data_IF_117133490147
#
_entry.id   IF_117133490147
#
_cell.length_a   1.000
_cell.length_b   1.000
_cell.length_c   1.000
_cell.angle_alpha   90.00
_cell.angle_beta   90.00
_cell.angle_gamma   90.00
#
_symmetry.space_group_name_H-M   'P 1'
#
loop_
_entity.id
_entity.type
_entity.pdbx_description
1 polymer ?
#
# COMPACT_ATOMS: atom_id res chain seq x y z
N UNK A 1 -8.63 -27.94 -110.58
CA UNK A 1 -8.27 -26.72 -110.13
C UNK A 1 -8.96 -25.73 -109.42
N UNK A 2 -9.32 -25.95 -108.02
CA UNK A 2 -10.44 -25.10 -107.45
C UNK A 2 -9.31 -23.90 -107.18
N UNK A 3 -9.43 -22.64 -106.78
CA UNK A 3 -9.19 -21.80 -105.92
C UNK A 3 -9.81 -22.01 -104.41
N UNK A 4 -8.70 -21.73 -103.33
CA UNK A 4 -8.25 -21.67 -102.28
C UNK A 4 -8.99 -20.46 -101.51
N UNK A 5 -10.39 -20.92 -100.85
CA UNK A 5 -11.29 -19.76 -100.24
C UNK A 5 -10.05 -18.85 -98.98
N UNK A 6 -9.47 -17.54 -99.50
CA UNK A 6 -8.81 -17.01 -97.72
C UNK A 6 -10.21 -16.82 -96.87
N UNK A 7 -10.35 -17.50 -95.55
CA UNK A 7 -10.53 -16.52 -94.64
C UNK A 7 -9.65 -16.03 -93.64
N UNK A 8 -10.29 -14.48 -94.12
CA UNK A 8 -10.04 -13.43 -93.49
C UNK A 8 -10.41 -13.30 -91.86
N UNK A 9 -9.20 -14.10 -91.17
CA UNK A 9 -9.73 -13.79 -89.49
C UNK A 9 -9.64 -12.43 -89.44
N UNK A 10 -10.56 -11.91 -88.64
CA UNK A 10 -10.73 -10.67 -88.18
C UNK A 10 -10.00 -10.13 -87.02
N UNK A 11 -9.40 -9.02 -87.23
CA UNK A 11 -8.41 -9.26 -85.78
C UNK A 11 -8.86 -8.77 -84.96
N UNK A 12 -8.73 -9.92 -83.87
CA UNK A 12 -9.10 -9.68 -82.17
C UNK A 12 -8.00 -9.11 -81.45
N UNK A 13 -7.07 -8.32 -81.98
CA UNK A 13 -6.02 -8.33 -81.12
C UNK A 13 -6.20 -7.44 -80.39
N UNK A 14 -7.57 -6.24 -80.60
CA UNK A 14 -8.24 -4.86 -79.62
C UNK A 14 -8.82 -5.59 -78.79
N UNK A 15 -9.84 -6.31 -78.95
CA UNK A 15 -10.03 -6.84 -77.74
C UNK A 15 -9.53 -7.57 -76.71
N UNK A 16 -7.92 -8.26 -77.14
CA UNK A 16 -6.87 -8.77 -75.85
C UNK A 16 -6.23 -7.78 -75.32
N UNK A 17 -5.88 -6.54 -75.70
CA UNK A 17 -5.48 -5.68 -75.35
C UNK A 17 -6.20 -4.50 -74.18
N UNK A 18 -7.68 -4.70 -74.60
CA UNK A 18 -8.58 -3.92 -74.07
C UNK A 18 -8.85 -5.02 -72.56
N UNK A 19 -8.78 -6.33 -72.88
CA UNK A 19 -9.23 -7.38 -71.58
C UNK A 19 -7.33 -7.45 -70.55
N UNK A 20 -6.31 -7.25 -71.28
CA UNK A 20 -5.25 -6.83 -70.86
C UNK A 20 -5.59 -5.64 -69.80
N UNK A 21 -5.59 -4.47 -70.20
CA UNK A 21 -5.88 -3.54 -69.42
C UNK A 21 -6.87 -3.24 -68.24
N UNK A 22 -8.11 -4.20 -68.53
CA UNK A 22 -8.75 -4.06 -67.30
C UNK A 22 -8.05 -4.64 -66.32
N UNK A 23 -7.22 -6.12 -66.59
CA UNK A 23 -6.86 -6.79 -65.69
C UNK A 23 -5.80 -6.07 -65.36
N UNK A 24 -5.06 -5.11 -65.98
CA UNK A 24 -3.92 -4.64 -65.06
C UNK A 24 -4.62 -3.58 -64.04
N UNK A 25 -5.90 -3.11 -64.39
CA UNK A 25 -5.94 -2.15 -63.34
C UNK A 25 -6.45 -2.54 -62.40
N UNK A 26 -7.40 -3.90 -62.36
CA UNK A 26 -7.73 -4.34 -61.24
C UNK A 26 -6.59 -5.19 -60.23
N UNK A 27 -5.70 -5.26 -61.01
CA UNK A 27 -4.73 -5.40 -60.04
C UNK A 27 -3.94 -4.68 -59.55
N UNK A 28 -3.61 -3.63 -59.74
CA UNK A 28 -2.90 -2.42 -59.90
C UNK A 28 -3.78 -1.99 -58.82
N UNK A 29 -5.56 -1.46 -58.62
CA UNK A 29 -6.02 -1.25 -57.85
C UNK A 29 -6.18 -1.84 -56.58
N UNK A 30 -5.65 -3.22 -56.58
CA UNK A 30 -5.85 -4.69 -55.33
C UNK A 30 -4.37 -4.38 -55.00
N UNK A 31 -3.31 -4.43 -55.30
CA UNK A 31 -2.01 -4.03 -55.66
C UNK A 31 -1.67 -2.93 -54.15
N UNK A 32 -2.36 -2.01 -54.28
CA UNK A 32 -2.69 -0.94 -53.88
C UNK A 32 -3.51 -1.00 -52.65
N UNK A 33 -4.60 -1.64 -52.66
CA UNK A 33 -5.45 -1.91 -51.11
C UNK A 33 -4.47 -2.57 -50.25
N UNK A 34 -4.17 -3.65 -51.12
CA UNK A 34 -3.09 -4.81 -49.93
C UNK A 34 -2.00 -3.88 -49.26
N UNK A 35 -1.55 -3.06 -50.19
CA UNK A 35 -0.40 -2.35 -49.81
C UNK A 35 -0.29 -1.12 -48.33
N UNK A 36 -1.56 -0.79 -49.20
CA UNK A 36 -2.67 0.37 -47.95
C UNK A 36 -3.03 -0.68 -46.93
N UNK A 37 -3.41 -1.52 -46.82
CA UNK A 37 -3.91 -2.62 -45.41
C UNK A 37 -2.77 -3.14 -44.62
N UNK A 38 -1.89 -3.47 -45.35
CA UNK A 38 -0.68 -3.67 -44.66
C UNK A 38 0.26 -2.72 -44.09
N UNK A 39 0.30 -1.60 -44.73
CA UNK A 39 1.10 -0.12 -43.86
C UNK A 39 0.58 -0.04 -42.79
N UNK A 40 -0.98 -0.08 -42.94
CA UNK A 40 -2.19 0.26 -42.03
C UNK A 40 -1.76 -0.68 -40.53
N UNK A 41 -1.81 -1.88 -40.92
CA UNK A 41 -1.83 -3.20 -40.21
C UNK A 41 -0.50 -3.14 -39.04
N UNK A 42 0.45 -2.95 -39.77
CA UNK A 42 2.32 -2.32 -39.54
C UNK A 42 1.98 -1.02 -38.57
N UNK A 43 1.58 -0.56 -39.00
CA UNK A 43 1.45 0.83 -38.17
C UNK A 43 0.45 0.49 -36.70
N UNK A 44 -0.64 -0.25 -36.77
CA UNK A 44 -1.14 -0.41 -35.69
C UNK A 44 -0.51 -1.10 -34.80
N UNK A 45 -0.15 -2.56 -35.41
CA UNK A 45 0.77 -3.86 -34.41
C UNK A 45 1.82 -3.01 -33.73
N UNK A 46 2.75 -1.56 -34.50
CA UNK A 46 3.93 -0.78 -33.13
C UNK A 46 3.17 0.15 -32.85
N UNK A 47 2.06 0.42 -32.70
CA UNK A 47 1.25 0.95 -31.83
C UNK A 47 1.05 0.77 -30.43
N UNK A 48 0.36 -0.96 -30.74
CA UNK A 48 0.58 -1.65 -30.01
C UNK A 48 1.09 -1.86 -29.17
N UNK A 49 2.27 -2.35 -30.18
CA UNK A 49 3.51 -2.37 -29.18
C UNK A 49 4.16 -1.59 -28.21
N UNK A 50 4.15 -0.41 -28.97
CA UNK A 50 4.73 0.51 -27.63
C UNK A 50 3.91 0.83 -26.56
N UNK A 51 2.54 0.64 -26.74
CA UNK A 51 1.62 1.03 -25.67
C UNK A 51 1.82 0.04 -25.16
N UNK A 52 1.61 -1.36 -25.48
CA UNK A 52 1.91 -2.99 -24.46
C UNK A 52 3.37 -2.34 -23.19
N UNK A 53 4.09 -2.38 -24.33
CA UNK A 53 5.21 -1.79 -23.63
C UNK A 53 5.46 -0.68 -22.57
N UNK A 54 5.35 0.57 -22.90
CA UNK A 54 5.01 1.62 -21.55
C UNK A 54 4.41 1.06 -20.47
N UNK A 55 2.76 0.40 -20.70
CA UNK A 55 2.49 0.01 -19.39
C UNK A 55 3.10 -1.49 -18.55
N UNK A 56 3.64 -1.76 -19.23
CA UNK A 56 4.97 -2.87 -18.80
C UNK A 56 5.94 -1.99 -17.81
N UNK A 57 6.58 -1.31 -18.70
CA UNK A 57 7.43 -0.26 -17.86
C UNK A 57 6.54 0.07 -16.51
N UNK A 58 5.31 0.83 -16.86
CA UNK A 58 5.19 1.35 -16.19
C UNK A 58 4.06 0.71 -14.56
N UNK A 59 3.90 -0.75 -14.47
CA UNK A 59 3.58 -1.74 -13.83
C UNK A 59 5.21 -2.31 -13.37
N UNK A 60 6.37 -2.01 -13.95
CA UNK A 60 7.74 -2.64 -12.91
C UNK A 60 8.02 -1.34 -12.23
N UNK A 61 7.78 0.25 -12.69
CA UNK A 61 7.77 0.98 -11.66
C UNK A 61 7.21 1.25 -10.54
N UNK A 62 5.62 0.75 -10.58
CA UNK A 62 4.83 0.51 -9.99
C UNK A 62 5.55 -0.58 -8.25
N UNK A 63 5.66 -1.66 -8.68
CA UNK A 63 6.53 -2.43 -7.76
C UNK A 63 7.73 -1.67 -7.77
N UNK A 64 8.43 -1.19 -8.23
CA UNK A 64 9.75 -0.61 -7.59
C UNK A 64 9.15 0.77 -6.62
N UNK A 65 8.13 0.91 -6.47
CA UNK A 65 7.30 2.31 -5.57
C UNK A 65 6.85 1.21 -4.59
N UNK A 66 6.11 0.40 -4.48
CA UNK A 66 5.69 -0.82 -3.51
C UNK A 66 6.61 -1.08 -2.98
N UNK A 67 7.55 -1.34 -3.64
CA UNK A 67 9.07 -1.84 -2.47
C UNK A 67 9.59 -0.85 -1.93
N UNK A 68 9.87 0.49 -2.37
CA UNK A 68 10.21 1.51 -1.53
C UNK A 68 9.04 2.06 -0.54
N UNK A 69 7.93 1.50 -0.26
CA UNK A 69 6.80 1.80 0.69
C UNK A 69 7.12 0.60 1.26
N UNK A 70 7.24 -0.34 1.30
CA UNK A 70 7.53 -1.43 2.17
C UNK A 70 8.82 -1.18 3.33
N UNK A 71 9.85 -0.87 2.93
CA UNK A 71 10.97 -0.47 3.36
C UNK A 71 10.68 0.75 4.35
N UNK A 72 9.84 2.05 3.83
CA UNK A 72 9.59 2.58 4.59
C UNK A 72 8.32 2.63 5.56
N UNK A 73 7.35 1.50 5.65
CA UNK A 73 6.97 0.95 6.35
C UNK A 73 7.47 0.57 7.33
N UNK A 74 8.62 -0.50 7.38
CA UNK A 74 9.46 -1.12 8.19
C UNK A 74 10.73 -0.10 9.21
N UNK A 75 10.12 1.22 8.60
CA UNK A 75 11.19 2.31 8.97
C UNK A 75 10.45 3.60 10.20
N UNK A 76 8.83 3.22 9.90
CA UNK A 76 7.70 3.77 10.89
C UNK A 76 8.15 3.68 12.22
N UNK A 77 8.22 4.88 12.91
CA UNK A 77 7.98 4.58 14.42
C UNK A 77 6.54 4.16 15.14
N UNK A 78 6.52 3.49 16.06
CA UNK A 78 5.56 2.68 16.96
C UNK A 78 5.09 4.03 17.84
N UNK A 79 3.60 4.00 17.84
CA UNK A 79 3.08 5.04 18.78
C UNK A 79 1.70 4.18 19.24
N UNK A 80 1.61 5.18 20.63
CA UNK A 80 0.64 4.62 22.08
C UNK A 80 -0.93 5.00 21.53
N UNK A 81 -1.12 6.01 20.75
CA UNK A 81 -2.36 6.26 20.29
C UNK A 81 -2.85 5.30 18.81
N UNK A 82 -4.50 5.58 19.20
CA UNK A 82 -5.38 4.05 18.09
C UNK A 82 -5.43 5.56 16.90
N UNK A 83 -4.90 6.70 16.46
CA UNK A 83 -4.89 7.43 15.50
C UNK A 83 -3.78 8.09 14.96
N UNK A 84 -3.76 8.25 14.10
CA UNK A 84 -2.73 9.11 13.28
C UNK A 84 -2.63 10.41 13.49
N UNK A 85 -1.98 11.37 14.29
CA UNK A 85 -1.98 12.78 14.25
C UNK A 85 -1.60 13.32 12.53
N UNK A 86 -1.30 14.73 12.35
CA UNK A 86 -1.11 15.40 11.49
C UNK A 86 0.29 15.03 11.21
N UNK A 87 1.15 15.27 12.48
CA UNK A 87 2.47 15.09 13.27
C UNK A 87 2.72 14.05 12.12
N UNK A 88 2.73 13.22 12.58
CA UNK A 88 2.91 11.23 12.38
C UNK A 88 2.91 11.26 10.61
N UNK A 89 2.18 11.59 9.90
CA UNK A 89 1.83 11.72 8.71
C UNK A 89 2.39 12.55 7.82
N UNK A 90 3.21 13.76 8.48
CA UNK A 90 3.72 14.37 7.73
C UNK A 90 5.69 13.98 8.04
N UNK A 91 5.63 13.02 9.66
CA UNK A 91 6.91 11.98 9.61
C UNK A 91 6.83 10.89 8.59
N UNK A 92 6.12 10.33 8.25
CA UNK A 92 5.71 8.97 7.24
C UNK A 92 5.75 9.79 5.97
N UNK A 93 5.58 10.97 5.49
CA UNK A 93 6.11 11.46 4.24
C UNK A 93 7.99 12.27 4.15
N UNK A 94 8.35 12.33 5.33
CA UNK A 94 9.84 12.44 5.35
C UNK A 94 10.51 11.57 5.31
N UNK A 95 9.84 10.33 5.86
CA UNK A 95 10.49 8.77 5.95
C UNK A 95 10.17 8.34 4.68
N UNK A 96 9.14 8.51 3.40
CA UNK A 96 8.98 8.32 2.49
C UNK A 96 10.29 8.73 1.40
N UNK A 97 10.21 10.13 1.60
CA UNK A 97 11.10 10.46 0.46
C UNK A 97 12.44 10.82 0.93
N UNK A 98 13.07 10.51 1.87
CA UNK A 98 14.38 9.62 2.34
C UNK A 98 14.63 8.59 1.63
N UNK A 99 13.81 7.57 2.10
CA UNK A 99 14.16 6.43 1.46
C UNK A 99 13.77 6.17 -0.12
N UNK A 100 13.40 6.74 -0.82
CA UNK A 100 13.27 7.23 -2.49
C UNK A 100 14.64 7.51 -2.87
N UNK A 101 14.90 8.64 -2.27
CA UNK A 101 16.33 9.30 -2.67
C UNK A 101 17.48 8.36 -2.24
N UNK A 102 16.78 7.16 -0.88
CA UNK A 102 18.60 6.34 -0.90
C UNK A 102 18.71 5.38 -1.90
N UNK A 103 17.23 5.10 -2.32
CA UNK A 103 17.40 4.12 -3.46
C UNK A 103 18.60 4.29 -4.26
N UNK A 104 19.56 2.87 -4.49
CA UNK A 104 20.58 2.92 -5.53
C UNK A 104 20.96 3.46 -6.95
N UNK A 105 19.63 3.00 -7.79
CA UNK A 105 19.21 3.35 -8.89
C UNK A 105 18.80 4.84 -8.70
N UNK A 106 18.05 5.19 -8.05
CA UNK A 106 17.71 7.16 -7.94
C UNK A 106 18.87 7.66 -7.78
N UNK A 107 20.34 7.49 -6.49
CA UNK A 107 20.92 7.78 -6.48
C UNK A 107 21.31 9.52 -6.16
N UNK A 108 20.15 9.65 -5.33
CA UNK A 108 19.51 11.12 -4.58
C UNK A 108 19.17 11.67 -5.74
N UNK A 109 18.85 11.62 -6.64
CA UNK A 109 18.30 12.29 -7.79
C UNK A 109 16.72 12.57 -8.21
N UNK A 110 15.99 12.09 -6.87
CA UNK A 110 14.79 12.26 -7.43
C UNK A 110 14.42 14.03 -7.13
N UNK A 111 13.65 14.60 -8.07
CA UNK A 111 12.73 15.92 -7.78
C UNK A 111 11.98 15.93 -6.90
N UNK A 112 12.17 16.55 -5.74
CA UNK A 112 10.95 16.52 -4.61
C UNK A 112 10.90 17.89 -4.80
N UNK A 113 9.39 17.79 -4.62
CA UNK A 113 8.39 18.90 -4.36
C UNK A 113 7.56 19.06 -2.67
N UNK A 114 6.70 19.58 -2.52
CA UNK A 114 6.08 20.05 -1.83
C UNK A 114 5.35 18.89 -0.94
N UNK A 115 4.45 18.42 -2.77
CA UNK A 115 3.67 17.44 -2.19
C UNK A 115 3.37 16.45 -2.83
N UNK A 116 4.48 16.23 -3.30
CA UNK A 116 5.32 14.87 -4.61
C UNK A 116 6.40 14.65 -4.70
N UNK A 117 7.14 13.42 -4.91
CA UNK A 117 8.47 13.14 -5.06
C UNK A 117 8.64 12.45 -6.36
N UNK A 118 9.45 12.78 -7.48
CA UNK A 118 9.59 11.77 -8.42
C UNK A 118 11.20 11.31 -9.30
N UNK A 119 10.96 10.07 -9.74
CA UNK A 119 12.76 9.49 -9.65
C UNK A 119 13.05 10.03 -11.08
N UNK A 120 14.47 9.98 -11.39
CA UNK A 120 14.62 10.18 -12.67
C UNK A 120 14.11 8.90 -13.62
N UNK A 121 14.27 8.93 -14.37
CA UNK A 121 13.67 8.23 -15.81
C UNK A 121 14.84 6.52 -15.45
N UNK A 122 14.30 5.39 -15.11
CA UNK A 122 15.04 4.31 -15.60
C UNK A 122 14.77 3.78 -16.28
N UNK A 123 15.89 3.50 -17.71
CA UNK A 123 15.82 2.71 -18.83
C UNK A 123 15.40 0.97 -17.98
N UNK A 124 14.17 0.55 -19.34
CA UNK A 124 13.65 -0.80 -18.70
C UNK A 124 13.66 -1.39 -20.18
N UNK A 125 14.77 -2.98 -20.33
CA UNK A 125 14.11 -3.28 -21.28
C UNK A 125 14.75 -2.67 -22.62
N UNK A 126 14.14 -2.81 -23.78
CA UNK A 126 14.70 -2.32 -24.97
C UNK A 126 15.36 -0.79 -24.98
N UNK A 127 16.14 -0.13 -25.45
CA UNK A 127 16.52 1.28 -25.56
C UNK A 127 15.87 2.25 -25.09
N UNK A 128 14.46 2.37 -25.58
CA UNK A 128 13.47 3.59 -25.64
C UNK A 128 12.60 3.28 -24.74
N UNK A 129 12.67 2.00 -24.08
CA UNK A 129 11.73 1.75 -23.09
C UNK A 129 12.36 2.35 -21.46
N UNK A 130 11.01 3.29 -20.63
CA UNK A 130 11.77 3.68 -19.62
C UNK A 130 11.07 3.74 -18.24
N UNK A 131 11.07 3.30 -16.91
CA UNK A 131 9.62 3.57 -16.03
C UNK A 131 10.41 4.69 -15.25
N UNK A 132 9.68 5.10 -14.31
CA UNK A 132 9.61 6.79 -13.47
C UNK A 132 8.85 6.03 -12.13
N UNK A 133 8.77 6.36 -10.56
CA UNK A 133 8.20 6.50 -9.61
C UNK A 133 8.06 7.66 -9.20
N UNK A 134 6.13 8.13 -9.22
CA UNK A 134 6.43 9.59 -8.51
C UNK A 134 5.51 9.09 -7.46
N UNK A 135 5.98 9.44 -5.89
CA UNK A 135 4.51 9.46 -4.95
C UNK A 135 3.88 11.17 -5.08
N UNK A 136 2.37 10.93 -4.65
CA UNK A 136 1.86 12.34 -4.74
C UNK A 136 1.26 12.25 -3.67
N UNK A 137 1.30 13.02 -2.26
CA UNK A 137 0.46 13.12 -1.01
C UNK A 137 -0.79 14.29 -1.47
N UNK A 138 -2.10 13.74 -1.34
CA UNK A 138 -3.36 13.77 -1.74
C UNK A 138 -4.11 13.91 0.04
N UNK A 139 -3.96 15.30 0.77
CA UNK A 139 -4.24 15.85 1.94
C UNK A 139 -3.44 14.89 2.73
N UNK A 140 -3.69 15.33 4.14
CA UNK A 140 -3.16 14.70 5.42
C UNK A 140 -2.37 13.14 5.36
N UNK A 141 -3.26 12.12 5.09
CA UNK A 141 -3.29 10.79 5.75
C UNK A 141 -3.86 10.10 4.28
N UNK A 142 -3.37 10.43 2.70
CA UNK A 142 -3.68 9.85 1.75
C UNK A 142 -2.10 9.87 0.61
N UNK A 143 -1.73 9.22 0.50
CA UNK A 143 -0.08 8.80 -0.84
C UNK A 143 -1.14 8.20 -2.15
N UNK A 144 -0.83 8.94 -3.19
CA UNK A 144 -0.64 7.85 -3.95
C UNK A 144 0.93 7.71 -4.95
N UNK A 145 0.47 6.59 -5.16
CA UNK A 145 1.79 5.66 -5.99
C UNK A 145 1.58 5.82 -7.30
N UNK A 146 2.58 6.65 -8.44
CA UNK A 146 2.29 6.31 -9.66
C UNK A 146 3.72 5.36 -10.46
N UNK A 147 3.37 4.37 -11.03
CA UNK A 147 4.55 4.16 -11.82
C UNK A 147 4.19 4.65 -13.00
N UNK A 148 4.91 5.24 -13.71
CA UNK A 148 5.22 6.22 -15.05
C UNK A 148 6.00 5.35 -15.99
N UNK A 149 5.39 4.99 -17.16
CA UNK A 149 6.45 4.15 -17.82
C UNK A 149 6.25 4.88 -19.26
N UNK A 150 7.48 4.78 -19.61
CA UNK A 150 7.37 5.41 -21.51
C UNK A 150 8.12 4.46 -22.46
N UNK A 151 7.49 4.47 -23.29
CA UNK A 151 8.58 3.59 -24.82
C UNK A 151 8.57 4.83 -26.01
N UNK A 152 9.34 5.70 -26.11
CA UNK A 152 9.63 6.19 -27.12
C UNK A 152 8.64 7.70 -26.79
N UNK A 153 7.66 8.31 -27.77
CA UNK A 153 6.51 8.82 -27.72
C UNK A 153 5.16 8.41 -26.82
N UNK A 154 5.37 7.23 -26.54
CA UNK A 154 3.86 7.06 -25.69
C UNK A 154 4.57 6.78 -24.46
N UNK A 155 3.51 6.86 -23.65
CA UNK A 155 3.57 6.82 -22.21
C UNK A 155 2.51 6.34 -21.57
N UNK A 156 2.27 5.80 -20.31
CA UNK A 156 1.19 4.89 -19.53
C UNK A 156 1.69 5.24 -18.32
N UNK A 157 0.72 5.18 -17.77
CA UNK A 157 0.50 5.37 -16.06
C UNK A 157 -0.12 4.43 -15.58
N UNK A 158 0.25 3.88 -14.29
CA UNK A 158 -0.70 2.98 -13.29
C UNK A 158 -0.67 3.65 -12.01
N UNK A 159 -1.47 3.50 -11.24
CA UNK A 159 -1.49 4.48 -10.23
C UNK A 159 -2.23 3.58 -8.84
N UNK A 160 -1.37 3.69 -7.79
CA UNK A 160 -2.32 2.96 -6.57
C UNK A 160 -2.29 3.92 -5.52
N UNK A 161 -3.88 4.48 -4.89
CA UNK A 161 -3.78 5.40 -4.05
C UNK A 161 -3.92 4.09 -2.05
N UNK A 162 -3.23 4.84 -1.30
CA UNK A 162 -2.43 4.31 -0.18
C UNK A 162 -2.93 5.19 1.20
N UNK A 163 -3.48 4.41 2.36
CA UNK A 163 -4.00 5.16 3.52
C UNK A 163 -2.78 5.16 4.43
N UNK A 164 -2.47 6.17 5.09
CA UNK A 164 -1.51 6.39 6.10
C UNK A 164 -2.69 5.73 7.21
N UNK A 165 -2.27 4.67 8.30
CA UNK A 165 -3.28 4.36 9.25
C UNK A 165 -1.86 3.72 9.99
N UNK A 166 -2.28 3.40 11.30
CA UNK A 166 -1.83 2.85 12.53
C UNK A 166 -2.21 1.40 11.96
N UNK A 167 -0.79 0.03 11.90
CA UNK A 167 -1.20 -0.78 11.85
C UNK A 167 -1.84 -1.33 12.88
N UNK A 168 -2.83 -2.57 12.48
CA UNK A 168 -3.79 -3.33 13.43
C UNK A 168 -2.91 -4.49 13.68
N UNK A 169 -1.98 -4.17 14.22
CA UNK A 169 -1.26 -5.02 15.34
C UNK A 169 -2.19 -5.60 16.48
N UNK A 170 -2.68 -6.69 16.32
CA UNK A 170 -3.55 -7.10 17.79
C UNK A 170 -2.93 -6.70 19.10
N UNK A 171 -3.70 -6.03 20.21
CA UNK A 171 -2.94 -6.01 21.18
C UNK A 171 -3.01 -7.71 21.76
N UNK A 172 -1.59 -7.82 21.74
CA UNK A 172 -1.32 -9.02 22.41
C UNK A 172 -1.32 -8.78 23.76
N UNK A 173 -2.24 -8.94 24.18
CA UNK A 173 -2.65 -9.23 26.07
C UNK A 173 -3.69 -10.45 26.11
N UNK A 174 -3.10 -11.05 27.29
CA UNK A 174 -4.04 -11.87 27.69
C UNK A 174 -4.74 -11.22 28.53
N UNK A 175 -4.91 -10.31 28.87
CA UNK A 175 -6.03 -9.35 29.80
C UNK A 175 -5.91 -7.81 29.18
N UNK A 176 -6.67 -7.58 28.50
CA UNK A 176 -7.08 -5.82 28.78
C UNK A 176 -8.08 -4.99 29.20
N UNK A 177 -8.04 -4.10 30.16
CA UNK A 177 -9.05 -3.51 30.76
C UNK A 177 -8.85 -1.73 30.38
N UNK A 178 -10.04 -1.02 30.22
CA UNK A 178 -9.24 0.09 30.46
C UNK A 178 -9.90 0.62 32.07
N UNK A 179 -9.97 -0.25 32.85
CA UNK A 179 -10.11 0.07 34.31
C UNK A 179 -9.48 -0.50 34.98
N UNK A 180 -9.06 -0.57 36.57
CA UNK A 180 -8.54 -1.26 37.91
C UNK A 180 -8.75 -2.65 37.29
N UNK A 181 -7.87 -3.57 37.39
CA UNK A 181 -7.75 -4.94 37.97
C UNK A 181 -7.70 -5.49 39.05
N UNK A 182 -8.42 -6.84 39.23
CA UNK A 182 -8.40 -7.07 40.57
C UNK A 182 -8.08 -8.80 40.46
N UNK A 183 -6.92 -9.21 40.71
CA UNK A 183 -6.58 -10.57 40.66
C UNK A 183 -6.78 -11.29 41.96
N UNK A 184 -7.70 -12.35 42.07
CA UNK A 184 -7.70 -12.77 43.42
C UNK A 184 -8.54 -14.53 43.31
N UNK A 185 -8.14 -15.01 44.26
CA UNK A 185 -8.65 -16.80 44.43
C UNK A 185 -7.31 -17.94 43.48
N UNK A 186 -6.03 -17.21 43.67
CA UNK A 186 -5.37 -18.15 43.01
C UNK A 186 -5.06 -18.70 41.60
N UNK A 187 -5.55 -17.30 40.93
CA UNK A 187 -5.37 -17.45 39.74
C UNK A 187 -4.22 -16.78 38.95
N UNK A 188 -3.34 -17.68 37.96
CA UNK A 188 -2.35 -17.49 37.30
C UNK A 188 -2.64 -17.12 35.84
N UNK A 189 -2.53 -15.84 35.16
CA UNK A 189 -2.51 -15.46 34.09
C UNK A 189 -0.85 -15.61 33.21
N UNK A 190 -1.35 -16.23 32.10
CA UNK A 190 -0.02 -16.59 30.61
C UNK A 190 0.00 -15.39 30.06
N UNK A 191 0.88 -14.28 30.19
CA UNK A 191 0.89 -13.47 29.22
C UNK A 191 0.73 -12.12 29.95
N UNK A 192 0.71 -10.92 29.01
CA UNK A 192 1.07 -9.74 29.13
C UNK A 192 -0.28 -8.83 29.27
N UNK A 193 -0.41 -8.06 30.61
CA UNK A 193 -2.05 -7.66 31.47
C UNK A 193 -1.49 -6.14 30.96
N UNK A 194 -3.00 -5.38 30.52
CA UNK A 194 -2.53 -3.84 30.21
C UNK A 194 -4.08 -3.06 30.78
N UNK A 195 -3.66 -2.07 31.43
CA UNK A 195 -4.88 -1.31 32.00
C UNK A 195 -4.44 0.31 31.26
N UNK A 196 -5.89 0.80 30.77
CA UNK A 196 -5.73 2.18 30.43
C UNK A 196 -5.65 3.13 31.78
N UNK A 197 -6.01 2.70 32.78
CA UNK A 197 -6.00 3.14 34.48
C UNK A 197 -4.91 4.46 34.09
N UNK A 198 -4.97 6.15 34.37
CA UNK A 198 -4.10 6.88 34.29
C UNK A 198 -3.91 7.68 35.79
N UNK A 199 -4.92 7.04 36.82
CA UNK A 199 -4.77 7.70 38.07
C UNK A 199 -4.09 7.40 38.72
N UNK A 200 -2.62 8.08 39.10
CA UNK A 200 -1.19 8.25 39.82
C UNK A 200 -1.70 7.73 41.01
N UNK A 201 -2.81 8.35 41.76
CA UNK A 201 -3.12 8.08 43.46
C UNK A 201 -3.46 6.64 43.58
N UNK A 202 -3.63 6.02 42.50
CA UNK A 202 -4.64 4.90 43.14
C UNK A 202 -4.00 3.54 41.92
N UNK A 203 -4.03 2.42 42.48
CA UNK A 203 -2.93 1.01 41.67
C UNK A 203 -4.61 0.81 40.80
N UNK A 204 -3.28 0.72 39.10
CA UNK A 204 -4.12 -0.01 38.64
C UNK A 204 -4.13 -1.53 38.41
N UNK A 205 -3.58 -1.98 39.65
CA UNK A 205 -3.55 -3.46 39.53
C UNK A 205 -3.19 -3.92 41.05
N UNK A 206 -4.31 -4.76 41.61
CA UNK A 206 -4.18 -5.46 42.49
C UNK A 206 -4.06 -6.86 42.47
N UNK A 207 -3.60 -7.55 43.07
CA UNK A 207 -3.14 -9.18 43.31
C UNK A 207 -3.01 -9.43 45.38
N UNK A 208 -4.15 -10.68 45.13
CA UNK A 208 -3.33 -11.33 46.26
C UNK A 208 -2.15 -11.94 46.53
N UNK A 209 -1.48 -12.44 47.24
CA UNK A 209 -0.27 -13.45 47.33
C UNK A 209 -0.05 -14.90 46.54
N UNK A 210 -1.23 -15.17 46.61
CA UNK A 210 -2.18 -16.20 46.17
C UNK A 210 -2.10 -16.44 44.14
N UNK A 211 -1.72 -15.03 43.90
CA UNK A 211 -1.80 -14.72 42.28
C UNK A 211 -1.12 -14.61 41.28
N UNK A 212 -0.92 -14.64 40.32
CA UNK A 212 0.36 -14.43 39.32
C UNK A 212 0.10 -14.10 38.52
N UNK A 213 0.91 -12.98 37.86
CA UNK A 213 1.06 -12.64 36.37
C UNK A 213 2.35 -12.94 35.91
N UNK A 214 2.52 -14.18 35.20
CA UNK A 214 3.20 -14.56 33.90
C UNK A 214 3.51 -14.02 32.47
N UNK A 215 3.56 -12.55 32.83
CA UNK A 215 4.22 -11.79 31.60
C UNK A 215 4.47 -10.22 32.42
N UNK A 216 4.40 -9.44 31.17
CA UNK A 216 4.25 -7.85 31.62
C UNK A 216 3.21 -7.21 31.91
N UNK A 217 3.51 -6.29 32.93
CA UNK A 217 2.33 -5.15 33.39
C UNK A 217 2.32 -4.00 32.54
N UNK A 218 1.21 -3.72 32.24
CA UNK A 218 1.33 -2.75 31.26
C UNK A 218 0.50 -1.26 31.57
N UNK A 219 1.03 -0.21 31.94
CA UNK A 219 0.35 1.27 32.41
C UNK A 219 0.69 2.20 31.58
N UNK A 220 0.01 3.36 31.32
CA UNK A 220 0.07 4.33 30.92
C UNK A 220 0.99 5.23 32.82
N UNK A 221 1.04 4.80 33.69
CA UNK A 221 1.76 5.14 34.62
C UNK A 221 3.45 4.88 34.59
N UNK A 222 4.14 6.20 34.92
CA UNK A 222 5.38 5.78 35.35
C UNK A 222 5.85 4.90 36.27
N UNK A 223 7.06 4.41 36.33
CA UNK A 223 8.05 3.55 37.45
C UNK A 223 7.14 4.47 38.50
N UNK A 224 8.07 5.60 38.48
CA UNK A 224 7.80 6.57 39.70
C UNK A 224 6.67 6.99 40.20
N UNK A 225 5.51 6.78 39.54
CA UNK A 225 4.39 6.75 40.29
C UNK A 225 3.72 5.86 40.52
N UNK A 226 4.14 4.45 40.34
CA UNK A 226 3.70 3.17 41.17
C UNK A 226 4.24 2.79 42.07
N UNK A 227 5.72 3.27 42.28
CA UNK A 227 6.46 3.21 43.27
C UNK A 227 6.18 3.46 44.46
N UNK A 228 5.32 4.26 44.79
CA UNK A 228 5.14 4.74 46.38
C UNK A 228 3.23 4.49 46.38
N UNK A 229 2.98 3.65 45.17
CA UNK A 229 1.53 2.67 45.58
C UNK A 229 1.95 1.89 46.42
N UNK A 230 1.51 1.48 47.32
CA UNK A 230 1.02 0.32 48.50
C UNK A 230 0.15 -0.52 47.19
N UNK A 231 0.35 -1.91 47.35
CA UNK A 231 -0.44 -2.79 46.87
C UNK A 231 -1.54 -2.65 47.93
N UNK A 232 -2.56 -2.25 47.66
CA UNK A 232 -3.86 -2.18 48.69
C UNK A 232 -4.38 -3.64 48.87
N UNK A 233 -4.16 -4.62 49.41
CA UNK A 233 -5.01 -5.70 49.80
C UNK A 233 -5.61 -5.27 50.64
N UNK A 234 -7.01 -5.89 49.70
CA UNK A 234 -8.12 -5.55 50.50
C UNK A 234 -8.29 -6.20 51.98
N UNK A 235 -8.32 -5.05 52.83
CA UNK A 235 -8.49 -5.62 54.32
C UNK A 235 -9.67 -6.60 54.06
N UNK A 236 -9.46 -7.71 54.72
CA UNK A 236 -10.42 -8.59 55.07
C UNK A 236 -10.96 -9.20 56.27
N UNK A 237 -12.09 -8.65 57.11
CA UNK A 237 -12.61 -9.79 58.09
C UNK A 237 -12.28 -11.28 57.94
N UNK A 238 -12.62 -12.01 59.37
CA UNK A 238 -12.29 -13.43 59.05
C UNK A 238 -13.42 -14.44 58.57
N UNK A 239 -14.27 -13.78 58.32
CA UNK A 239 -15.29 -14.72 57.08
C UNK A 239 -14.99 -14.09 55.37
N UNK A 240 -13.98 -13.11 55.25
CA UNK A 240 -13.26 -12.78 54.11
C UNK A 240 -14.46 -11.84 53.61
N UNK A 241 -14.99 -10.96 54.04
CA UNK A 241 -15.84 -9.70 53.83
C UNK A 241 -14.54 -8.72 53.62
N UNK A 242 -15.13 -7.30 52.85
CA UNK A 242 -13.92 -6.08 52.87
C UNK A 242 -14.55 -5.32 53.72
N UNK A 243 -13.51 -4.71 54.44
CA UNK A 243 -13.30 -3.90 55.88
C UNK A 243 -12.62 -2.84 55.79
N UNK A 244 -13.29 -1.42 56.21
CA UNK A 244 -12.09 -0.38 55.89
C UNK A 244 -11.28 -0.63 56.85
N UNK A 245 -10.18 0.31 57.27
CA UNK A 245 -9.31 0.69 57.85
C UNK A 245 -9.45 0.58 59.48
N UNK A 246 -10.53 0.69 59.70
CA UNK A 246 -11.31 1.08 61.33
C UNK A 246 -11.31 -0.59 61.73
N UNK A 247 -11.60 -1.19 60.45
CA UNK A 247 -12.79 -2.88 60.99
C UNK A 247 -14.12 -2.11 60.79
N UNK A 248 -14.41 -1.52 60.06
CA UNK A 248 -16.11 -1.29 59.61
C UNK A 248 -16.02 -2.29 58.72
N UNK A 249 -17.19 -2.89 58.54
CA UNK A 249 -17.18 -3.82 57.18
C UNK A 249 -18.01 -2.83 55.95
N UNK A 250 -17.46 -2.61 54.92
CA UNK A 250 -17.35 -2.12 53.62
C UNK A 250 -19.04 -2.34 53.24
N UNK A 251 -20.18 -1.58 53.36
CA UNK A 251 -21.49 -2.16 53.24
C UNK A 251 -21.43 -2.64 51.60
N UNK A 252 -22.60 -3.08 51.51
CA UNK A 252 -22.87 -3.56 49.78
C UNK A 252 -23.56 -2.42 48.71
N UNK A 253 -23.41 -0.83 49.38
CA UNK A 253 -23.23 0.32 48.38
C UNK A 253 -21.87 0.53 48.31
N UNK A 254 -21.70 0.38 46.64
CA UNK A 254 -20.13 0.66 45.42
C UNK A 254 -20.02 2.14 46.18
N UNK A 255 -20.78 2.81 45.99
CA UNK A 255 -20.63 4.36 46.19
C UNK A 255 -19.49 4.88 47.39
N UNK A 256 -19.20 3.76 48.41
CA UNK A 256 -18.18 3.92 49.24
C UNK A 256 -17.10 3.04 49.08
N UNK A 257 -17.19 2.29 48.51
CA UNK A 257 -15.98 1.37 48.36
C UNK A 257 -14.56 2.29 47.62
N UNK A 258 -14.86 3.70 47.12
CA UNK A 258 -13.66 3.68 46.17
C UNK A 258 -13.89 5.66 46.20
N UNK A 259 -13.43 6.09 47.75
CA UNK A 259 -13.28 7.49 48.11
C UNK A 259 -11.65 7.19 48.31
#
# INVERSE_FOLDING_TARGET
MLPAKKTVRLKRKGAALILAMIFVVIFSALAVSMATLSGANAQLASNQHKIVSALSAASSGLECGRHIMSIANASLPSTPYNMVTVAQANQVWSILCAQMQAQPWVGNQAQQEATAITTPAKTFGAADSSFQVKFRRLGTHIIRLEGIGSNGQTTRRASIEMVIQKDKDILDYAVASKGRMWLTGESTIHGDIYSDWDRPEISPFNMTDDSAVLGTINTPLTLEQIEPQSYQLETLDADGNPIDADGTPLGVNFTDRYY
#
